data_IF_186991573000
#
_entry.id   IF_186991573000
#
_cell.length_a   1.000
_cell.length_b   1.000
_cell.length_c   1.000
_cell.angle_alpha   90.00
_cell.angle_beta   90.00
_cell.angle_gamma   90.00
#
_symmetry.space_group_name_H-M   'P 1'
#
loop_
_entity.id
_entity.type
_entity.pdbx_description
1 polymer ?
#
# COMPACT_ATOMS: atom_id res chain seq x y z
N UNK A 1 14.39 -19.02 -6.36
CA UNK A 1 13.10 -18.68 -7.30
C UNK A 1 13.47 -18.14 -8.41
N UNK A 2 12.93 -18.40 -9.71
CA UNK A 2 12.51 -17.18 -10.56
C UNK A 2 12.00 -15.40 -10.18
N UNK A 3 12.37 -14.61 -10.91
CA UNK A 3 11.74 -13.23 -10.33
C UNK A 3 9.98 -13.48 -10.90
N UNK A 4 10.04 -14.18 -11.87
CA UNK A 4 8.75 -14.57 -12.26
C UNK A 4 7.44 -15.79 -11.46
N UNK A 5 8.48 -16.08 -10.78
CA UNK A 5 7.39 -17.14 -9.53
C UNK A 5 6.93 -16.28 -8.69
N UNK A 6 7.67 -15.14 -8.46
CA UNK A 6 7.16 -14.21 -6.77
C UNK A 6 6.05 -13.44 -7.04
N UNK A 7 6.22 -12.84 -8.54
CA UNK A 7 4.99 -11.95 -9.26
C UNK A 7 4.08 -13.17 -9.21
N UNK A 8 4.19 -14.29 -9.79
CA UNK A 8 2.64 -15.15 -9.73
C UNK A 8 2.16 -15.36 -8.37
N UNK A 9 2.70 -15.26 -7.52
CA UNK A 9 2.24 -15.73 -5.90
C UNK A 9 1.93 -14.69 -5.59
N UNK A 10 2.61 -13.81 -5.66
CA UNK A 10 1.87 -11.93 -5.08
C UNK A 10 0.30 -11.82 -5.58
N UNK A 11 0.54 -12.29 -6.97
CA UNK A 11 -0.74 -12.49 -7.51
C UNK A 11 -1.96 -13.38 -7.37
N UNK A 12 -2.03 -13.77 -6.82
CA UNK A 12 -2.82 -15.04 -6.63
C UNK A 12 -3.25 -14.54 -5.16
N UNK A 13 -2.31 -14.03 -3.77
CA UNK A 13 -2.80 -13.60 -3.08
C UNK A 13 -3.22 -12.11 -2.87
N UNK A 14 -2.86 -11.54 -3.46
CA UNK A 14 -4.18 -9.81 -4.27
C UNK A 14 -5.24 -10.64 -4.39
N UNK A 15 -5.24 -11.53 -5.56
CA UNK A 15 -7.00 -11.99 -6.03
C UNK A 15 -7.59 -12.30 -4.56
N UNK A 16 -7.31 -13.08 -3.89
CA UNK A 16 -7.85 -13.60 -2.31
C UNK A 16 -8.04 -12.50 -1.74
N UNK A 17 -7.68 -11.64 -1.59
CA UNK A 17 -7.83 -10.23 -0.49
C UNK A 17 -9.24 -9.41 -0.87
N UNK A 18 -9.83 -8.81 0.45
CA UNK A 18 -11.35 -8.39 0.23
C UNK A 18 -10.80 -6.86 -0.25
N UNK A 19 -11.85 -6.34 -0.83
CA UNK A 19 -11.88 -4.58 -1.62
C UNK A 19 -11.09 -4.35 -0.38
N UNK A 20 -12.01 -4.04 0.42
CA UNK A 20 -11.66 -2.86 1.79
C UNK A 20 -10.19 -2.98 2.23
N UNK A 21 -9.54 -4.65 2.32
CA UNK A 21 -8.10 -4.90 2.93
C UNK A 21 -7.12 -4.58 1.43
N UNK A 22 -7.48 -4.60 0.52
CA UNK A 22 -6.62 -4.01 -1.03
C UNK A 22 -6.67 -2.46 -0.58
N UNK A 23 -7.62 -1.58 -0.33
CA UNK A 23 -7.81 -0.22 0.09
C UNK A 23 -6.52 -0.06 1.40
N UNK A 24 -6.83 -0.60 2.43
CA UNK A 24 -6.27 -0.08 3.36
C UNK A 24 -4.84 -0.50 3.55
N UNK A 25 -4.32 -1.55 2.76
CA UNK A 25 -2.96 -2.14 2.24
C UNK A 25 -2.40 -0.60 1.43
N UNK A 26 -2.79 -0.48 0.47
CA UNK A 26 -2.48 0.42 -0.65
C UNK A 26 -2.47 1.96 0.21
N UNK A 27 -2.93 1.91 1.25
CA UNK A 27 -2.61 3.24 1.54
C UNK A 27 -1.35 3.25 2.83
N UNK A 28 -0.92 2.32 3.75
CA UNK A 28 -0.09 1.92 4.19
C UNK A 28 1.29 1.88 3.42
N UNK A 29 1.09 1.20 2.16
CA UNK A 29 2.18 0.98 1.42
C UNK A 29 2.32 2.04 1.02
N UNK A 30 1.79 3.31 0.40
CA UNK A 30 1.91 4.78 0.26
C UNK A 30 2.95 5.24 1.41
N UNK A 31 2.25 5.09 2.48
CA UNK A 31 2.70 5.87 3.29
C UNK A 31 4.27 5.09 3.48
N UNK A 32 4.38 3.71 3.55
CA UNK A 32 5.90 3.47 3.38
C UNK A 32 6.85 3.78 2.78
N UNK A 33 6.20 4.41 1.32
CA UNK A 33 6.83 4.65 0.14
C UNK A 33 7.19 6.57 0.29
N UNK A 34 6.67 6.67 1.09
CA UNK A 34 6.67 8.67 1.78
C UNK A 34 8.09 8.52 2.84
N UNK A 35 7.34 6.83 3.40
CA UNK A 35 9.03 7.04 4.24
C UNK A 35 10.56 7.09 3.65
N UNK A 36 10.75 6.13 2.59
CA UNK A 36 11.87 5.51 2.00
C UNK A 36 12.22 7.10 0.99
N UNK A 37 11.18 7.85 0.75
CA UNK A 37 11.67 9.37 0.06
C UNK A 37 12.45 9.81 1.14
N UNK A 38 11.86 10.13 2.25
CA UNK A 38 12.10 10.90 3.77
C UNK A 38 13.86 10.07 3.97
N UNK A 39 14.18 8.60 3.49
CA UNK A 39 15.34 8.27 4.06
C UNK A 39 16.18 8.81 3.07
N UNK A 40 15.46 8.67 1.56
CA UNK A 40 16.01 9.28 0.78
C UNK A 40 17.17 10.91 0.72
N UNK A 41 16.24 11.48 0.81
CA UNK A 41 16.74 13.01 1.30
C UNK A 41 17.89 12.88 2.57
N UNK A 42 17.19 12.46 3.29
CA UNK A 42 18.10 12.71 4.70
C UNK A 42 19.68 11.81 4.51
N UNK A 43 19.52 10.88 3.15
CA UNK A 43 20.95 10.16 3.31
C UNK A 43 21.04 8.70 3.91
N UNK A 44 19.65 8.45 4.53
CA UNK A 44 20.14 7.19 5.02
C UNK A 44 20.21 5.76 4.23
N UNK A 45 20.15 4.93 4.52
CA UNK A 45 20.58 3.88 3.62
C UNK A 45 19.42 2.96 3.64
N UNK A 46 19.29 2.69 2.24
CA UNK A 46 17.53 2.04 1.84
C UNK A 46 17.92 1.47 1.13
N UNK A 47 17.05 0.13 0.52
CA UNK A 47 17.29 -0.71 -1.17
C UNK A 47 16.30 0.13 -2.08
N UNK A 48 16.84 0.60 -3.25
CA UNK A 48 16.47 0.73 -4.23
C UNK A 48 15.55 0.17 -5.19
N UNK A 49 15.91 -1.31 -4.92
CA UNK A 49 15.10 -2.22 -5.68
C UNK A 49 13.73 -2.10 -4.51
N UNK A 50 13.27 -1.87 -3.46
CA UNK A 50 12.07 -2.46 -3.03
C UNK A 50 11.51 -1.10 -3.03
N UNK A 51 12.17 -0.20 -3.21
CA UNK A 51 11.19 1.43 -3.36
C UNK A 51 10.33 1.18 -4.72
N UNK A 52 10.89 0.45 -5.53
CA UNK A 52 10.52 0.06 -7.21
C UNK A 52 9.30 -0.97 -7.06
N UNK A 53 9.72 -1.98 -6.41
CA UNK A 53 8.74 -3.32 -6.21
C UNK A 53 7.42 -2.11 -5.24
N UNK A 54 7.42 -1.72 -4.03
CA UNK A 54 6.13 -1.33 -3.81
C UNK A 54 5.33 -0.51 -4.64
N UNK A 55 6.10 0.25 -5.74
CA UNK A 55 5.10 1.15 -6.41
C UNK A 55 3.94 -0.09 -7.49
N UNK A 56 5.00 -1.12 -7.77
CA UNK A 56 4.40 -2.18 -8.62
C UNK A 56 3.86 -2.78 -8.06
N UNK A 57 3.85 -3.60 -6.09
CA UNK A 57 2.74 -3.90 -5.64
C UNK A 57 1.52 -3.00 -5.30
N UNK A 58 1.38 -1.88 -5.43
CA UNK A 58 0.43 -0.91 -5.72
C UNK A 58 -0.48 -0.73 -6.39
N UNK A 59 0.44 -0.91 -8.14
CA UNK A 59 -0.44 -0.85 -9.34
C UNK A 59 -0.77 -1.97 -9.65
N UNK A 60 -0.51 -3.02 -9.21
CA UNK A 60 -0.91 -4.71 -9.03
C UNK A 60 -2.12 -4.88 -8.30
N UNK A 61 -2.31 -3.99 -6.91
CA UNK A 61 -3.39 -4.12 -6.36
C UNK A 61 -4.56 -3.00 -7.09
N UNK A 62 -4.20 -2.19 -7.11
CA UNK A 62 -5.24 -1.38 -8.17
C UNK A 62 -5.38 -1.53 -9.06
N UNK A 63 -4.85 -2.52 -10.01
CA UNK A 63 -5.85 -3.16 -11.36
C UNK A 63 -6.17 -4.31 -11.06
N UNK A 64 -6.14 -5.09 -10.50
CA UNK A 64 -7.30 -6.13 -9.77
C UNK A 64 -8.74 -5.79 -8.90
N UNK A 65 -8.57 -4.62 -8.65
CA UNK A 65 -9.85 -3.61 -8.06
C UNK A 65 -10.43 -3.10 -9.18
N UNK A 66 -9.57 -2.64 -10.04
CA UNK A 66 -10.26 -1.98 -11.31
C UNK A 66 -11.23 -3.31 -12.04
N UNK A 67 -10.70 -4.71 -12.55
CA UNK A 67 -10.89 -5.81 -13.04
C UNK A 67 -12.11 -6.27 -12.52
N UNK A 68 -12.35 -6.18 -10.85
CA UNK A 68 -13.22 -6.19 -10.42
C UNK A 68 -14.34 -5.49 -10.41
N UNK A 69 -14.29 -4.41 -10.55
CA UNK A 69 -14.93 -3.03 -11.09
C UNK A 69 -15.71 -3.46 -12.52
N UNK A 70 -14.86 -3.60 -13.25
CA UNK A 70 -15.50 -4.18 -14.40
C UNK A 70 -16.35 -4.94 -14.62
N UNK A 71 -16.19 -6.31 -13.47
CA UNK A 71 -16.84 -7.68 -13.90
C UNK A 71 -18.46 -7.43 -13.19
N UNK A 72 -18.29 -6.45 -12.18
CA UNK A 72 -19.56 -5.92 -11.88
C UNK A 72 -19.94 -4.41 -12.69
N UNK A 73 -19.68 -4.45 -13.78
CA UNK A 73 -19.96 -3.21 -14.73
C UNK A 73 -20.13 -1.92 -14.62
N UNK A 74 -19.60 -1.55 -13.91
CA UNK A 74 -19.23 -0.33 -13.42
C UNK A 74 -18.51 0.69 -14.46
N UNK A 75 -19.18 1.67 -15.36
CA UNK A 75 -18.69 3.04 -16.05
C UNK A 75 -17.87 3.53 -15.60
N UNK A 76 -16.65 3.74 -16.66
CA UNK A 76 -15.63 4.85 -16.24
C UNK A 76 -15.90 6.23 -15.92
N UNK A 77 -16.91 6.35 -15.62
CA UNK A 77 -17.44 7.74 -14.72
C UNK A 77 -17.92 7.33 -13.95
N UNK A 78 -18.66 6.33 -13.39
CA UNK A 78 -18.78 5.72 -11.91
C UNK A 78 -17.70 5.28 -11.15
N UNK A 79 -16.79 4.67 -12.13
CA UNK A 79 -15.21 4.47 -11.48
C UNK A 79 -14.66 5.42 -10.89
N UNK A 80 -14.75 6.58 -11.72
CA UNK A 80 -13.94 7.97 -11.10
C UNK A 80 -14.67 8.75 -9.83
N UNK A 81 -16.41 8.65 -10.08
CA UNK A 81 -17.24 9.00 -8.82
C UNK A 81 -16.35 8.69 -7.63
N UNK A 82 -16.62 7.26 -7.45
CA UNK A 82 -16.00 6.43 -6.42
C UNK A 82 -14.69 6.56 -6.16
N UNK A 83 -13.82 6.71 -6.80
CA UNK A 83 -12.53 6.76 -6.26
C UNK A 83 -11.89 7.98 -6.03
N UNK A 84 -12.80 9.24 -6.64
CA UNK A 84 -12.96 10.72 -5.52
C UNK A 84 -13.46 10.74 -4.35
N UNK A 85 -14.37 10.18 -4.42
CA UNK A 85 -15.02 9.78 -2.82
C UNK A 85 -14.38 9.22 -1.69
N UNK A 86 -13.92 8.43 -2.53
CA UNK A 86 -12.66 7.45 -1.62
C UNK A 86 -11.78 8.20 -1.37
N UNK A 87 -11.06 9.02 -2.40
CA UNK A 87 -9.99 9.52 -1.85
C UNK A 87 -10.26 10.72 -0.88
N UNK A 88 -11.26 11.36 -1.11
CA UNK A 88 -11.45 12.60 0.23
C UNK A 88 -12.01 11.72 1.45
N UNK A 89 -11.93 10.74 1.52
CA UNK A 89 -12.46 9.77 3.06
C UNK A 89 -11.13 9.08 3.72
N UNK A 90 -9.83 9.77 2.67
CA UNK A 90 -8.80 9.20 3.60
C UNK A 90 -8.24 9.69 4.22
N UNK A 91 -8.23 9.36 5.90
CA UNK A 91 -7.57 9.92 6.71
C UNK A 91 -6.29 9.61 7.14
N UNK A 92 -5.54 10.21 6.88
CA UNK A 92 -3.94 10.32 6.90
C UNK A 92 -3.32 9.45 8.28
N UNK A 93 -3.10 8.48 8.09
CA UNK A 93 -2.49 8.27 9.72
C UNK A 93 -1.11 7.67 9.57
N UNK A 94 -0.07 7.26 10.40
CA UNK A 94 1.10 7.05 10.32
C UNK A 94 1.77 5.72 9.88
N UNK A 95 2.44 5.16 8.18
CA UNK A 95 2.43 4.10 7.83
C UNK A 95 2.96 3.11 8.99
N UNK A 96 2.06 1.72 9.06
CA UNK A 96 2.87 0.35 10.06
C UNK A 96 4.17 0.48 10.45
N UNK A 97 5.10 0.54 10.12
CA UNK A 97 6.69 0.56 10.66
C UNK A 97 6.83 1.53 11.25
N UNK A 98 6.19 2.81 10.64
CA UNK A 98 6.41 3.93 11.94
C UNK A 98 5.70 3.58 13.34
N UNK A 99 4.66 3.62 13.19
CA UNK A 99 3.41 3.16 14.19
C UNK A 99 3.86 2.60 15.27
N UNK A 100 4.78 1.60 14.57
CA UNK A 100 5.22 -0.25 15.41
C UNK A 100 6.62 0.84 16.64
N UNK A 101 7.45 1.25 15.66
CA UNK A 101 8.30 1.74 16.30
C UNK A 101 8.13 3.14 17.74
N UNK A 102 6.73 3.71 17.20
CA UNK A 102 6.77 4.78 18.30
C UNK A 102 6.13 3.94 19.23
N UNK A 103 5.22 3.11 19.28
CA UNK A 103 4.60 2.15 19.66
C UNK A 103 5.55 1.80 21.22
N UNK A 104 6.31 0.80 20.21
CA UNK A 104 7.85 0.85 21.34
C UNK A 104 8.06 1.54 22.33
N UNK A 105 9.00 2.99 21.63
CA UNK A 105 9.02 3.40 22.13
C UNK A 105 8.19 3.86 23.21
N UNK A 106 7.20 4.43 23.50
CA UNK A 106 6.16 4.33 24.38
C UNK A 106 6.21 3.46 25.59
N UNK A 107 6.14 2.60 25.17
CA UNK A 107 5.88 1.16 26.02
C UNK A 107 7.25 1.29 27.05
N UNK A 108 8.42 1.39 26.25
CA UNK A 108 9.52 1.64 27.49
C UNK A 108 9.85 3.40 27.97
N UNK A 109 9.08 4.35 27.63
CA UNK A 109 8.75 5.59 28.53
C UNK A 109 7.90 5.02 29.42
N UNK A 110 6.67 4.50 29.25
CA UNK A 110 6.06 4.08 30.83
C UNK A 110 6.16 3.20 31.71
N UNK A 111 7.54 2.18 31.18
CA UNK A 111 7.88 1.41 32.68
C UNK A 111 9.44 1.95 33.12
N UNK A 112 9.70 2.83 32.95
CA UNK A 112 10.67 4.07 33.38
C UNK A 112 10.24 4.68 34.59
#
# INVERSE_FOLDING_TARGET
VSMMAKRTIELKEIRGMSDELINETVVDLKGELFLMRCKKVTRQDYRVSDYKNMKKKIARMLTVKREREIERGIKPRESRKLKAKWKRSIVYRPPPSLAAILDAQKTEEDKA
#
